data_IF_851480283178
#
_entry.id   IF_851480283178
#
_cell.length_a   1.000
_cell.length_b   1.000
_cell.length_c   1.000
_cell.angle_alpha   90.00
_cell.angle_beta   90.00
_cell.angle_gamma   90.00
#
_symmetry.space_group_name_H-M   'P 1'
#
loop_
_entity.id
_entity.type
_entity.pdbx_description
1 polymer ?
#
# COMPACT_ATOMS: atom_id res chain seq x y z
N UNK A 1 -2.92 15.24 -21.87
CA UNK A 1 -2.10 15.27 -21.03
C UNK A 1 -1.23 13.77 -21.99
N UNK A 2 0.34 14.01 -21.79
CA UNK A 2 1.04 13.23 -22.38
C UNK A 2 0.77 11.86 -21.70
N UNK A 3 0.63 10.84 -22.49
CA UNK A 3 0.57 9.35 -21.49
C UNK A 3 1.33 9.40 -21.02
N UNK A 4 2.48 9.01 -20.85
CA UNK A 4 4.01 9.02 -20.19
C UNK A 4 3.61 9.96 -18.89
N UNK A 5 2.65 10.90 -18.43
CA UNK A 5 2.26 11.63 -17.12
C UNK A 5 1.50 10.84 -16.65
N UNK A 6 0.13 10.23 -17.00
CA UNK A 6 -0.93 9.58 -16.63
C UNK A 6 -0.40 8.18 -16.58
N UNK A 7 0.70 7.68 -17.26
CA UNK A 7 1.43 6.46 -16.14
C UNK A 7 2.24 6.15 -15.15
N UNK A 8 3.00 7.74 -15.12
CA UNK A 8 3.38 7.89 -13.69
C UNK A 8 2.44 8.39 -12.79
N UNK A 9 1.34 9.16 -12.93
CA UNK A 9 0.54 9.21 -11.60
C UNK A 9 0.21 8.33 -11.50
N UNK A 10 -0.60 7.26 -12.03
CA UNK A 10 -1.38 5.96 -11.83
C UNK A 10 -0.18 4.91 -11.11
N UNK A 11 0.95 5.46 -11.36
CA UNK A 11 2.14 3.90 -11.19
C UNK A 11 1.73 4.63 -9.46
N UNK A 12 2.23 6.25 -8.98
CA UNK A 12 2.87 6.53 -7.61
C UNK A 12 1.48 6.46 -6.50
N UNK A 13 0.36 7.09 -7.63
CA UNK A 13 -0.67 7.03 -6.70
C UNK A 13 -0.92 5.22 -5.94
N UNK A 14 -1.33 4.08 -7.33
CA UNK A 14 -1.17 2.93 -6.60
C UNK A 14 -0.73 2.03 -5.89
N UNK A 15 0.68 2.12 -6.39
CA UNK A 15 1.87 1.88 -5.67
C UNK A 15 2.27 2.21 -4.32
N UNK A 16 2.16 3.67 -4.06
CA UNK A 16 1.93 4.23 -2.79
C UNK A 16 1.16 3.66 -1.41
N UNK A 17 -0.35 3.59 -2.22
CA UNK A 17 -1.50 3.47 -1.48
C UNK A 17 -1.37 1.57 -0.93
N UNK A 18 -0.82 1.05 -2.17
CA UNK A 18 -0.69 -0.35 -1.31
C UNK A 18 0.67 -0.66 -0.97
N UNK A 19 1.81 0.18 -0.85
CA UNK A 19 2.42 -0.22 0.31
C UNK A 19 2.39 0.06 1.47
N UNK A 20 1.52 1.45 1.35
CA UNK A 20 1.05 1.94 2.73
C UNK A 20 0.29 0.99 3.66
N UNK A 21 -0.90 0.49 2.69
CA UNK A 21 -1.44 -0.87 3.43
C UNK A 21 -0.75 -1.56 3.71
N UNK A 22 0.05 -2.11 2.87
CA UNK A 22 1.14 -3.83 3.33
C UNK A 22 1.89 -2.95 4.34
N UNK A 23 2.45 -2.66 4.56
CA UNK A 23 3.50 -1.56 5.84
C UNK A 23 2.57 -1.34 7.06
N UNK A 24 1.47 -0.74 6.72
CA UNK A 24 0.55 -1.02 7.70
C UNK A 24 0.35 -1.92 8.69
N UNK A 25 -0.39 -2.89 7.69
CA UNK A 25 -0.49 -4.03 8.16
C UNK A 25 0.31 -4.93 8.78
N UNK A 26 0.91 -4.96 8.27
CA UNK A 26 2.81 -5.91 8.93
C UNK A 26 3.17 -5.16 10.40
N UNK A 27 2.87 -4.23 10.18
CA UNK A 27 3.05 -3.03 11.44
C UNK A 27 2.15 -3.72 12.62
N UNK A 28 0.87 -3.73 12.70
CA UNK A 28 0.31 -3.84 13.35
C UNK A 28 0.33 -5.81 13.70
N UNK A 29 0.52 -6.44 12.68
CA UNK A 29 0.59 -7.96 13.04
C UNK A 29 1.57 -8.26 13.71
N UNK A 30 3.08 -7.40 13.92
CA UNK A 30 4.06 -7.42 14.14
C UNK A 30 4.35 -7.08 15.74
N UNK A 31 3.18 -6.49 16.08
CA UNK A 31 2.63 -5.59 17.94
C UNK A 31 3.05 -7.33 18.86
N UNK A 32 3.34 -6.88 20.02
CA UNK A 32 3.80 -7.97 21.14
C UNK A 32 2.16 -8.66 21.36
N UNK A 33 1.67 -9.76 21.68
CA UNK A 33 0.24 -10.10 22.02
C UNK A 33 -0.36 -9.21 23.09
N UNK A 34 0.10 -8.60 24.45
CA UNK A 34 0.25 -7.93 25.01
C UNK A 34 -0.55 -6.32 24.64
N UNK A 35 0.14 -5.83 23.74
CA UNK A 35 -0.31 -4.63 23.00
C UNK A 35 -1.83 -4.56 22.18
N UNK A 36 -2.12 -6.17 21.61
CA UNK A 36 -3.07 -6.44 21.17
C UNK A 36 -4.23 -6.45 21.62
N UNK A 37 -5.02 -5.07 22.34
CA UNK A 37 -6.20 -5.21 22.76
C UNK A 37 -7.38 -4.71 22.28
N UNK A 38 -8.54 -4.84 23.30
CA UNK A 38 -9.84 -4.71 22.52
C UNK A 38 -9.96 -5.68 20.90
N UNK A 39 -10.90 -4.98 19.88
CA UNK A 39 -10.89 -5.59 18.50
C UNK A 39 -9.70 -5.88 18.17
N UNK A 40 -8.14 -5.73 18.09
CA UNK A 40 -6.96 -6.36 17.95
C UNK A 40 -6.78 -7.84 18.41
N UNK A 41 -7.18 -7.75 19.63
CA UNK A 41 -7.05 -8.84 19.83
C UNK A 41 -7.81 -10.36 19.22
N UNK A 42 -9.19 -9.76 18.65
CA UNK A 42 -10.27 -10.80 18.02
C UNK A 42 -9.88 -11.28 16.51
N UNK A 43 -9.84 -12.52 16.83
CA UNK A 43 -8.97 -13.52 15.77
C UNK A 43 -9.92 -13.22 14.08
N UNK A 44 -11.06 -12.97 13.78
CA UNK A 44 -11.69 -12.17 13.00
C UNK A 44 -10.88 -10.99 12.44
N UNK A 45 -10.62 -9.92 13.12
CA UNK A 45 -9.47 -8.74 13.35
C UNK A 45 -8.26 -8.99 12.63
N UNK A 46 -7.86 -10.04 13.03
CA UNK A 46 -6.54 -10.36 12.76
C UNK A 46 -6.25 -10.78 11.20
N UNK A 47 -7.40 -11.90 11.36
CA UNK A 47 -7.56 -12.37 9.56
C UNK A 47 -7.97 -11.67 8.87
N UNK A 48 -8.46 -10.26 9.17
CA UNK A 48 -8.89 -9.36 8.23
C UNK A 48 -7.86 -8.58 7.94
N UNK A 49 -6.92 -8.24 8.90
CA UNK A 49 -5.53 -7.22 8.84
C UNK A 49 -5.00 -8.24 8.03
N UNK A 50 -4.53 -9.44 8.10
CA UNK A 50 -3.95 -10.45 7.27
C UNK A 50 -4.11 -10.00 5.71
N UNK A 51 -5.49 -10.41 5.97
CA UNK A 51 -5.36 -10.74 4.25
C UNK A 51 -5.69 -9.43 3.78
N UNK A 52 -6.07 -8.23 4.47
CA UNK A 52 -5.83 -6.50 3.49
C UNK A 52 -4.33 -5.99 3.39
N UNK A 53 -3.44 -6.82 4.34
CA UNK A 53 -2.05 -6.42 3.82
C UNK A 53 -1.37 -6.79 3.05
N UNK A 54 -1.90 -8.70 2.58
CA UNK A 54 -1.77 -9.65 1.22
C UNK A 54 -2.68 -8.76 0.06
N UNK A 55 -3.43 -8.33 0.38
CA UNK A 55 -4.06 -7.65 -1.14
C UNK A 55 -3.51 -6.58 -1.70
N UNK A 56 -3.06 -5.76 -0.39
CA UNK A 56 -2.45 -4.59 -0.90
C UNK A 56 -0.66 -4.78 -1.54
N UNK A 57 -0.12 -5.91 -0.73
CA UNK A 57 0.77 -6.35 -1.53
C UNK A 57 1.16 -6.85 -2.93
N UNK A 58 0.18 -7.65 -3.23
CA UNK A 58 -0.33 -8.14 -4.53
C UNK A 58 -0.64 -7.11 -5.58
N UNK A 59 -1.10 -6.01 -5.04
CA UNK A 59 -1.77 -4.50 -5.65
C UNK A 59 -0.66 -3.75 -5.99
N UNK A 60 0.63 -4.05 -5.06
CA UNK A 60 1.37 -3.74 -4.53
C UNK A 60 2.61 -4.09 -6.02
N UNK A 61 2.78 -5.07 -6.16
CA UNK A 61 3.54 -6.24 -7.08
C UNK A 61 2.52 -5.83 -8.76
N UNK A 62 1.27 -5.74 -8.87
CA UNK A 62 0.67 -5.34 -9.89
C UNK A 62 1.53 -3.85 -10.59
N UNK A 63 1.11 -2.67 -9.38
CA UNK A 63 1.43 -1.42 -9.87
C UNK A 63 3.09 -1.50 -9.99
N UNK A 64 4.39 -2.40 -9.23
CA UNK A 64 5.19 -2.42 -10.14
C UNK A 64 5.64 -2.83 -11.49
N UNK A 65 4.70 -3.91 -11.37
CA UNK A 65 5.06 -4.33 -13.26
C UNK A 65 4.22 -3.48 -14.14
N UNK A 66 3.32 -2.74 -13.44
CA UNK A 66 2.51 -1.58 -14.74
C UNK A 66 4.21 -0.35 -14.92
N UNK A 67 4.72 -0.12 -13.65
CA UNK A 67 5.54 0.67 -14.12
C UNK A 67 6.83 0.30 -14.65
N UNK A 68 7.24 -0.94 -14.32
CA UNK A 68 8.39 -1.55 -14.69
C UNK A 68 7.98 -1.49 -16.40
N UNK A 69 6.66 -1.44 -17.00
CA UNK A 69 6.39 -2.04 -18.34
C UNK A 69 6.35 -0.17 -19.18
N UNK A 70 5.67 1.00 -18.62
CA UNK A 70 5.59 1.88 -18.92
C UNK A 70 6.38 3.04 -18.77
N UNK A 71 7.13 2.94 -17.60
CA UNK A 71 8.03 3.87 -17.28
C UNK A 71 9.42 3.34 -17.60
N UNK A 72 10.45 4.44 -17.08
CA UNK A 72 11.86 4.13 -16.68
C UNK A 72 12.26 3.37 -15.78
N UNK A 73 12.97 2.08 -15.85
CA UNK A 73 12.83 1.42 -15.22
C UNK A 73 13.70 1.40 -13.39
N UNK A 74 14.34 2.64 -13.34
CA UNK A 74 14.61 3.30 -12.31
C UNK A 74 14.15 3.64 -11.27
N UNK A 75 12.63 4.37 -11.99
CA UNK A 75 11.64 4.58 -10.91
C UNK A 75 10.49 4.11 -10.35
N UNK A 76 10.24 2.77 -10.99
CA UNK A 76 9.26 2.36 -9.68
C UNK A 76 10.34 1.49 -8.62
N UNK A 77 11.75 0.76 -9.07
CA UNK A 77 12.65 0.64 -7.77
C UNK A 77 12.94 2.02 -6.94
N UNK A 78 13.44 2.78 -7.44
CA UNK A 78 13.45 3.92 -6.50
C UNK A 78 12.21 4.18 -5.44
N UNK A 79 10.86 4.16 -5.86
CA UNK A 79 9.80 4.51 -5.45
C UNK A 79 9.68 2.91 -4.36
N UNK A 80 9.58 2.09 -4.84
CA UNK A 80 9.46 0.82 -3.91
C UNK A 80 10.48 0.82 -2.62
N UNK A 81 11.63 1.05 -2.78
CA UNK A 81 12.91 1.07 -1.90
C UNK A 81 12.94 2.20 -1.11
N UNK A 82 12.73 3.32 -1.82
CA UNK A 82 13.29 4.65 -0.85
C UNK A 82 12.09 5.18 -0.35
N UNK A 83 11.15 5.94 -2.11
CA UNK A 83 10.75 6.86 -1.68
C UNK A 83 9.08 6.46 -0.87
N UNK A 84 8.32 5.72 -1.50
CA UNK A 84 7.14 5.28 -0.99
C UNK A 84 7.48 4.77 0.96
N UNK A 85 8.48 3.98 1.08
CA UNK A 85 8.63 3.67 2.26
C UNK A 85 9.04 4.69 3.18
N UNK A 86 9.49 5.68 2.74
CA UNK A 86 10.44 7.17 3.44
C UNK A 86 8.74 7.60 4.07
N UNK A 87 8.05 8.13 2.51
CA UNK A 87 6.99 9.13 3.36
C UNK A 87 5.99 8.15 3.51
N UNK A 88 6.03 7.09 3.45
CA UNK A 88 5.32 6.32 4.62
C UNK A 88 5.10 6.40 6.10
N UNK A 89 6.54 6.47 6.03
CA UNK A 89 6.96 6.08 7.40
C UNK A 89 6.97 8.04 7.86
N UNK A 90 7.50 8.61 7.18
CA UNK A 90 7.37 10.08 7.56
C UNK A 90 6.22 10.70 8.25
N UNK A 91 5.27 10.22 7.21
CA UNK A 91 4.16 11.49 6.87
C UNK A 91 3.25 9.97 7.23
N UNK A 92 2.53 9.17 6.55
CA UNK A 92 1.71 8.20 6.83
C UNK A 92 1.47 7.74 8.35
N UNK A 93 2.01 7.00 8.84
CA UNK A 93 2.90 6.86 10.14
C UNK A 93 2.42 7.67 11.22
N UNK A 94 3.14 8.68 11.04
CA UNK A 94 3.30 10.27 12.17
C UNK A 94 1.53 10.45 12.43
N UNK A 95 0.86 10.48 10.76
CA UNK A 95 -0.15 11.63 10.94
C UNK A 95 -1.17 10.44 11.52
N UNK A 96 -1.27 8.86 10.98
CA UNK A 96 -2.61 8.03 10.89
C UNK A 96 -2.24 7.34 12.27
N UNK A 97 -1.34 7.29 12.67
CA UNK A 97 -0.74 5.75 12.89
C UNK A 97 -1.23 4.39 12.20
N UNK A 98 -0.84 3.29 12.21
CA UNK A 98 -0.83 2.23 11.66
C UNK A 98 -2.62 1.36 11.07
N UNK A 99 -3.09 1.58 12.54
CA UNK A 99 -4.70 1.05 11.88
C UNK A 99 -5.75 2.20 11.35
N UNK A 100 -5.57 3.29 11.70
CA UNK A 100 -6.62 4.49 11.01
C UNK A 100 -5.90 4.25 9.34
N UNK A 101 -4.55 4.25 9.31
CA UNK A 101 -3.95 4.16 7.61
C UNK A 101 -4.04 3.16 7.32
N UNK A 102 -4.31 2.09 7.92
CA UNK A 102 -4.43 0.52 6.79
C UNK A 102 -6.36 0.53 6.86
N UNK A 103 -7.20 1.38 7.79
CA UNK A 103 -8.00 1.18 7.09
C UNK A 103 -9.29 2.48 6.29
N UNK A 104 -8.38 3.35 6.12
CA UNK A 104 -8.23 4.56 4.62
C UNK A 104 -7.53 3.80 3.58
N UNK A 105 -6.47 3.04 3.39
CA UNK A 105 -5.96 2.92 2.00
C UNK A 105 -6.23 1.53 1.85
N UNK A 106 -7.21 0.61 2.60
CA UNK A 106 -7.44 -0.64 1.96
C UNK A 106 -8.40 -0.50 0.71
N UNK A 107 -9.31 0.22 1.07
CA UNK A 107 -10.80 0.68 0.68
C UNK A 107 -9.71 1.21 -1.20
N UNK A 108 -8.90 2.29 -0.81
CA UNK A 108 -8.62 2.94 -2.30
C UNK A 108 -6.80 1.56 -2.41
N UNK A 109 -6.61 0.66 -1.83
CA UNK A 109 -6.11 0.03 -2.48
C UNK A 109 -7.05 -0.98 -3.57
N UNK A 110 -8.59 -1.31 -3.16
CA UNK A 110 -9.70 -2.11 -4.07
C UNK A 110 -9.87 -0.73 -5.42
N UNK A 111 -10.39 0.39 -5.27
CA UNK A 111 -9.87 1.42 -5.98
C UNK A 111 -8.81 1.51 -6.77
N UNK A 112 -7.36 0.91 -6.69
CA UNK A 112 -6.34 0.92 -7.09
C UNK A 112 -6.20 -0.26 -8.22
N UNK A 113 -6.94 -1.38 -7.47
CA UNK A 113 -7.01 -2.61 -8.41
C UNK A 113 -7.97 -1.94 -9.55
N UNK A 114 -8.75 -1.61 -9.47
CA UNK A 114 -9.73 -0.97 -10.70
C UNK A 114 -8.63 -0.34 -11.37
N UNK A 115 -8.34 0.81 -11.01
CA UNK A 115 -7.90 1.67 -11.97
C UNK A 115 -6.36 0.92 -12.88
N UNK A 116 -5.54 0.19 -12.14
CA UNK A 116 -4.55 -0.54 -12.76
C UNK A 116 -5.23 -1.63 -14.15
N UNK A 117 -6.15 -2.58 -13.88
CA UNK A 117 -7.08 -3.03 -14.39
C UNK A 117 -7.28 -2.60 -15.83
N UNK A 118 -7.87 -0.95 -15.72
CA UNK A 118 -8.55 -0.51 -16.71
C UNK A 118 -7.25 0.33 -17.47
N UNK A 119 -6.06 0.37 -17.19
CA UNK A 119 -4.89 0.79 -17.81
C UNK A 119 -4.06 0.41 -18.09
N UNK A 120 -3.96 -0.80 -18.01
CA UNK A 120 -3.12 -1.96 -17.95
C UNK A 120 -3.05 -2.38 -19.82
#
# INVERSE_FOLDING_TARGET
MDPMFTFLIIFLVTGFVSMSAALSAGAINKRPAEEKVGKLAERNTQVAIIMAGNLAALTLIGAMAFGMLNLEWWIPLVCMFVSFPVVHLLVMQRLLGDVKNLILMTPLVIGSIATLYYYW
#
